data_IF_323103924068
#
_entry.id   IF_323103924068
#
_cell.length_a   1.000
_cell.length_b   1.000
_cell.length_c   1.000
_cell.angle_alpha   90.00
_cell.angle_beta   90.00
_cell.angle_gamma   90.00
#
_symmetry.space_group_name_H-M   'P 1'
#
loop_
_entity.id
_entity.type
_entity.pdbx_description
1 polymer ?
#
# COMPACT_ATOMS: atom_id res chain seq x y z
N UNK A 1 0.51 -10.75 16.53
CA UNK A 1 -1.18 -10.72 16.03
C UNK A 1 -1.64 -9.13 16.73
N UNK A 2 -2.46 -8.83 15.96
CA UNK A 2 -3.47 -7.96 16.31
C UNK A 2 -4.80 -8.24 16.45
N UNK A 3 -5.93 -7.68 17.32
CA UNK A 3 -7.06 -8.09 17.15
C UNK A 3 -8.20 -6.69 16.55
N UNK A 4 -9.06 -7.50 16.13
CA UNK A 4 -9.90 -6.18 15.43
C UNK A 4 -10.19 -5.40 16.78
N UNK A 5 -10.67 -3.86 16.69
CA UNK A 5 -10.95 -2.75 17.18
C UNK A 5 -9.24 -2.43 17.93
N UNK A 6 -8.19 -3.13 17.78
CA UNK A 6 -7.00 -2.04 18.03
C UNK A 6 -6.34 -1.15 17.43
N UNK A 7 -5.77 -0.03 17.94
CA UNK A 7 -5.57 1.00 17.26
C UNK A 7 -4.53 0.97 16.27
N UNK A 8 -3.90 -0.78 16.41
CA UNK A 8 -2.87 -1.14 15.05
C UNK A 8 -3.86 -2.03 13.68
N UNK A 9 -4.67 -2.01 14.23
CA UNK A 9 -5.58 -3.23 13.44
C UNK A 9 -5.38 -2.11 11.99
N UNK A 10 -5.27 -2.56 10.83
CA UNK A 10 -5.23 -1.96 9.75
C UNK A 10 -6.92 -1.36 9.79
N UNK A 11 -6.97 -0.07 9.94
CA UNK A 11 -8.04 0.72 9.08
C UNK A 11 -8.66 0.56 8.34
N UNK A 12 -8.42 -0.03 6.72
CA UNK A 12 -8.87 -0.57 5.50
C UNK A 12 -9.92 -1.92 6.73
N UNK A 13 -9.67 -3.02 7.13
CA UNK A 13 -10.23 -3.64 7.14
C UNK A 13 -11.67 -3.80 8.13
N UNK A 14 -11.32 -2.39 9.14
CA UNK A 14 -12.54 -2.04 10.01
C UNK A 14 -13.52 -1.79 9.63
N UNK A 15 -13.68 -1.12 8.28
CA UNK A 15 -14.86 -0.71 7.32
C UNK A 15 -15.49 -2.21 7.07
N UNK A 16 -14.69 -3.15 7.17
CA UNK A 16 -15.22 -4.78 6.04
C UNK A 16 -16.24 -5.29 7.08
N UNK A 17 -17.07 -5.61 6.75
CA UNK A 17 -18.32 -6.37 7.70
C UNK A 17 -17.74 -7.56 8.40
N UNK A 18 -16.96 -8.40 6.93
CA UNK A 18 -16.33 -9.28 7.31
C UNK A 18 -14.93 -9.79 7.93
N UNK A 19 -14.28 -8.70 8.61
CA UNK A 19 -13.21 -8.67 8.51
C UNK A 19 -12.48 -9.90 9.44
N UNK A 20 -11.45 -9.80 9.17
CA UNK A 20 -11.17 -11.01 10.54
C UNK A 20 -10.73 -10.46 11.70
N UNK A 21 -11.31 -11.34 12.93
CA UNK A 21 -11.08 -10.89 14.20
C UNK A 21 -9.72 -10.70 14.71
N UNK A 22 -9.17 -11.66 14.51
CA UNK A 22 -7.17 -11.60 14.53
C UNK A 22 -6.84 -11.91 13.08
N UNK A 23 -5.71 -11.38 13.38
CA UNK A 23 -4.61 -11.20 12.26
C UNK A 23 -3.72 -11.46 12.94
N UNK A 24 -2.89 -12.14 12.46
CA UNK A 24 -1.76 -12.69 12.91
C UNK A 24 -0.32 -11.94 11.62
N UNK A 25 0.72 -11.22 12.23
CA UNK A 25 1.83 -10.80 10.96
C UNK A 25 2.91 -11.16 11.89
N UNK A 26 3.93 -11.21 10.69
CA UNK A 26 5.60 -11.12 10.57
C UNK A 26 6.31 -9.84 10.20
N UNK A 27 6.85 -8.90 10.34
CA UNK A 27 7.34 -8.04 10.22
C UNK A 27 6.54 -6.35 10.67
N UNK A 28 6.01 -5.42 9.98
CA UNK A 28 6.04 -4.12 10.37
C UNK A 28 4.66 -3.88 9.74
N UNK A 29 3.32 -3.67 10.56
CA UNK A 29 2.17 -3.40 9.69
C UNK A 29 2.16 -1.77 9.93
N UNK A 30 1.32 -1.82 8.25
CA UNK A 30 1.21 0.01 8.01
C UNK A 30 1.08 0.51 9.08
N UNK A 31 1.07 2.29 9.38
CA UNK A 31 0.26 2.94 10.49
C UNK A 31 -0.93 2.97 9.60
N UNK A 32 -1.85 3.64 10.47
CA UNK A 32 -2.98 4.17 10.35
C UNK A 32 -2.67 5.21 8.91
N UNK A 33 -3.82 5.24 8.24
CA UNK A 33 -3.80 6.46 6.79
C UNK A 33 -2.76 5.95 6.06
N UNK A 34 -2.13 4.92 6.15
CA UNK A 34 -0.87 4.42 5.13
C UNK A 34 -2.08 4.28 3.77
N UNK A 35 -1.16 4.79 2.70
CA UNK A 35 -1.74 4.55 1.41
C UNK A 35 -1.40 2.98 1.08
N UNK A 36 -2.65 1.84 0.29
CA UNK A 36 -2.32 0.90 -0.16
C UNK A 36 -3.01 0.70 -1.05
N UNK A 37 -2.43 -0.17 -1.95
CA UNK A 37 -3.12 -0.73 -3.49
C UNK A 37 -3.02 -2.40 -3.33
N UNK A 38 -4.06 -2.81 -3.90
CA UNK A 38 -3.72 -4.53 -4.02
C UNK A 38 -3.80 -4.62 -5.59
N UNK A 39 -2.55 -5.37 -5.85
CA UNK A 39 -2.04 -5.80 -7.26
C UNK A 39 -2.38 -7.23 -7.31
N UNK A 40 -3.35 -7.56 -8.43
CA UNK A 40 -3.51 -8.81 -8.16
C UNK A 40 -3.93 -9.30 -10.09
N UNK A 41 -3.45 -10.69 -9.84
CA UNK A 41 -4.00 -11.01 -11.55
C UNK A 41 -4.18 -12.29 -11.27
N UNK A 42 -3.78 -13.48 -13.04
CA UNK A 42 -3.81 -14.69 -13.08
C UNK A 42 -2.53 -15.22 -12.51
N UNK A 43 -2.34 -16.39 -12.23
CA UNK A 43 -1.29 -17.29 -11.83
C UNK A 43 0.30 -17.51 -12.62
N UNK A 44 -0.38 -17.27 -13.71
CA UNK A 44 0.19 -17.69 -15.62
C UNK A 44 0.14 -16.13 -16.37
N UNK A 45 0.95 -14.94 -15.71
CA UNK A 45 1.08 -13.71 -16.17
C UNK A 45 1.55 -14.44 -17.45
N UNK A 46 1.78 -13.17 -18.32
CA UNK A 46 2.10 -13.08 -19.49
C UNK A 46 3.24 -12.25 -19.73
N UNK A 47 4.40 -11.80 -20.56
CA UNK A 47 5.28 -10.79 -20.73
C UNK A 47 4.39 -9.23 -20.36
N UNK A 48 3.65 -9.36 -20.96
CA UNK A 48 2.76 -8.13 -21.27
C UNK A 48 2.53 -7.51 -19.60
N UNK A 49 1.49 -8.94 -19.33
CA UNK A 49 1.16 -8.52 -17.68
C UNK A 49 2.48 -8.45 -16.67
N UNK A 50 3.76 -8.73 -16.50
CA UNK A 50 5.01 -8.83 -16.28
C UNK A 50 4.95 -7.14 -16.11
N UNK A 51 4.95 -6.26 -17.85
CA UNK A 51 5.78 -5.15 -17.75
C UNK A 51 4.55 -4.18 -17.12
N UNK A 52 3.38 -4.62 -17.49
CA UNK A 52 1.83 -3.72 -16.72
C UNK A 52 2.44 -3.35 -15.61
N UNK A 53 2.71 -4.68 -14.95
CA UNK A 53 3.53 -4.44 -13.36
C UNK A 53 4.01 -3.73 -12.98
N UNK A 54 5.09 -3.91 -13.59
CA UNK A 54 6.42 -3.08 -13.20
C UNK A 54 6.24 -1.72 -13.74
N UNK A 55 5.47 -1.34 -14.31
CA UNK A 55 5.36 0.34 -15.51
C UNK A 55 4.45 0.94 -13.99
N UNK A 56 3.31 0.14 -13.41
CA UNK A 56 2.21 0.44 -12.42
C UNK A 56 3.16 0.73 -11.63
N UNK A 57 4.29 -0.35 -10.27
CA UNK A 57 4.73 -0.13 -9.65
C UNK A 57 6.00 0.93 -9.40
N UNK A 58 6.38 1.23 -10.15
CA UNK A 58 7.27 2.51 -10.72
C UNK A 58 6.78 3.72 -11.11
N UNK A 59 5.69 3.54 -11.65
CA UNK A 59 4.72 5.20 -11.32
C UNK A 59 4.06 5.34 -10.05
N UNK A 60 3.95 4.40 -9.14
CA UNK A 60 3.54 4.46 -7.65
C UNK A 60 4.48 5.10 -6.65
N UNK A 61 5.37 4.60 -6.91
CA UNK A 61 6.65 5.43 -6.30
C UNK A 61 6.75 6.18 -5.52
N UNK A 62 6.61 7.17 -6.25
CA UNK A 62 6.47 8.71 -5.89
C UNK A 62 5.47 9.05 -4.28
N UNK A 63 4.50 7.90 -4.45
CA UNK A 63 3.44 7.92 -3.59
C UNK A 63 3.76 7.37 -2.44
N UNK A 64 4.59 6.57 -2.32
CA UNK A 64 4.91 5.69 -1.18
C UNK A 64 3.66 4.69 -0.90
N UNK A 65 2.99 4.26 -1.44
CA UNK A 65 1.97 2.89 -1.23
C UNK A 65 2.90 1.75 -0.48
N UNK A 66 2.11 0.98 0.30
CA UNK A 66 1.97 -0.33 0.47
C UNK A 66 1.47 -0.70 -0.43
N UNK A 67 2.11 -2.38 -1.26
CA UNK A 67 1.37 -2.78 -2.31
C UNK A 67 1.29 -3.77 -2.09
N UNK A 68 -0.10 -4.54 -1.61
CA UNK A 68 -1.03 -5.47 -0.87
C UNK A 68 -1.10 -6.36 -2.59
N UNK A 69 -0.69 -7.50 -2.16
CA UNK A 69 -0.72 -8.80 -2.75
C UNK A 69 -0.74 -10.26 -2.09
N UNK A 70 -1.46 -11.33 -2.86
CA UNK A 70 -1.74 -12.23 -2.45
C UNK A 70 -0.46 -13.62 -2.17
N UNK A 71 0.60 -13.39 -2.19
CA UNK A 71 1.79 -14.40 -2.65
C UNK A 71 1.81 -15.51 -3.70
N UNK A 72 0.79 -15.06 -4.40
CA UNK A 72 0.42 -15.88 -6.06
C UNK A 72 1.21 -16.25 -7.07
N UNK A 73 1.74 -17.49 -7.54
CA UNK A 73 1.96 -17.40 -9.05
C UNK A 73 1.60 -16.31 -9.68
N UNK A 74 2.82 -15.28 -10.31
CA UNK A 74 2.39 -14.95 -11.78
C UNK A 74 2.33 -13.56 -11.01
N UNK A 75 0.95 -12.83 -11.16
CA UNK A 75 0.67 -10.93 -11.10
C UNK A 75 1.57 -10.58 -9.55
N UNK A 76 0.98 -11.61 -8.98
CA UNK A 76 1.43 -11.52 -7.03
C UNK A 76 2.37 -11.38 -6.83
N UNK A 77 2.81 -12.59 -7.15
CA UNK A 77 4.71 -12.49 -6.55
C UNK A 77 5.69 -11.30 -7.22
N UNK A 78 5.24 -11.23 -8.56
CA UNK A 78 5.78 -10.63 -9.13
C UNK A 78 5.69 -8.80 -9.17
N UNK A 79 4.62 -8.50 -8.90
CA UNK A 79 4.50 -6.99 -7.95
C UNK A 79 4.73 -7.06 -6.99
N UNK A 80 5.00 -8.06 -5.95
CA UNK A 80 6.13 -7.72 -4.17
C UNK A 80 7.45 -8.05 -5.15
N UNK A 81 8.16 -8.71 -5.82
CA UNK A 81 9.47 -8.71 -5.90
C UNK A 81 9.68 -7.17 -6.76
N UNK A 82 9.28 -6.35 -7.93
CA UNK A 82 9.46 -5.09 -8.13
C UNK A 82 9.37 -4.60 -6.76
N UNK A 83 8.26 -3.99 -5.85
CA UNK A 83 8.15 -3.66 -5.21
C UNK A 83 9.41 -3.47 -4.04
N UNK A 84 9.75 -5.03 -3.86
CA UNK A 84 10.92 -5.15 -2.89
C UNK A 84 12.15 -4.76 -3.51
N UNK A 85 12.82 -4.65 -4.97
CA UNK A 85 13.71 -4.10 -5.73
C UNK A 85 13.63 -2.49 -5.75
N UNK A 86 12.46 -1.89 -5.68
CA UNK A 86 12.37 -0.47 -5.49
C UNK A 86 12.81 -0.06 -4.31
N UNK A 87 12.81 -0.74 -3.68
CA UNK A 87 12.60 -0.43 -1.78
C UNK A 87 11.57 -0.37 -1.05
N UNK A 88 10.74 -0.27 -1.99
CA UNK A 88 9.31 0.11 -1.58
C UNK A 88 8.45 -1.17 -0.34
N UNK A 89 7.75 -0.80 0.50
CA UNK A 89 6.90 -1.50 1.45
C UNK A 89 6.06 -2.32 0.63
N UNK A 90 5.60 -3.77 0.95
CA UNK A 90 4.87 -4.87 0.48
C UNK A 90 4.35 -5.62 1.54
N UNK A 91 3.20 -5.99 1.14
CA UNK A 91 2.29 -6.74 2.22
C UNK A 91 2.06 -7.58 1.54
N UNK A 92 2.33 -9.33 2.06
CA UNK A 92 1.65 -9.78 1.28
C UNK A 92 0.57 -10.71 2.50
N UNK A 93 -0.70 -11.42 1.73
CA UNK A 93 -1.90 -11.81 2.17
C UNK A 93 -1.60 -13.39 2.60
N UNK A 94 -1.65 -14.41 3.28
CA UNK A 94 -1.48 -15.43 2.74
C UNK A 94 -2.91 -16.68 3.19
N UNK A 95 -3.21 -17.38 2.35
CA UNK A 95 -4.06 -18.39 2.44
C UNK A 95 -3.72 -19.63 3.77
N UNK A 96 -2.55 -19.43 4.47
CA UNK A 96 -2.26 -20.41 5.41
C UNK A 96 -1.74 -19.67 6.59
N UNK A 97 -1.19 -20.48 7.15
CA UNK A 97 -0.74 -19.89 9.07
C UNK A 97 0.35 -19.28 8.71
N UNK A 98 1.41 -18.65 8.75
CA UNK A 98 2.95 -18.31 9.15
C UNK A 98 3.71 -18.88 8.67
N UNK A 99 3.54 -19.90 9.72
CA UNK A 99 4.70 -21.04 9.88
C UNK A 99 4.78 -21.61 8.30
N UNK A 100 3.76 -21.49 7.46
CA UNK A 100 3.20 -22.34 6.22
C UNK A 100 3.41 -21.88 5.14
N UNK A 101 4.31 -21.02 4.66
CA UNK A 101 4.54 -19.74 3.47
C UNK A 101 4.24 -21.00 2.56
N UNK A 102 3.01 -20.04 1.88
CA UNK A 102 2.78 -21.16 0.07
C UNK A 102 2.30 -19.90 -0.59
N UNK A 103 2.90 -20.14 -1.82
CA UNK A 103 4.24 -21.37 -2.31
C UNK A 103 5.41 -21.13 -1.77
N UNK A 104 6.22 -22.08 -1.05
CA UNK A 104 7.30 -22.43 -0.59
C UNK A 104 8.55 -21.41 -1.54
N UNK A 105 8.01 -21.76 -2.86
CA UNK A 105 9.24 -21.13 -3.71
C UNK A 105 9.57 -19.83 -3.67
N UNK A 106 8.71 -18.74 -2.57
CA UNK A 106 8.08 -17.68 -2.75
C UNK A 106 8.86 -17.27 -1.01
N UNK A 107 9.41 -18.13 -0.57
CA UNK A 107 9.46 -18.01 0.81
C UNK A 107 10.88 -16.80 0.99
N UNK A 108 11.58 -16.85 0.33
CA UNK A 108 13.01 -15.29 0.38
C UNK A 108 12.07 -14.21 0.43
N UNK A 109 11.61 -14.03 -0.60
CA UNK A 109 10.24 -12.44 -0.96
C UNK A 109 9.10 -11.97 0.33
N UNK A 110 8.36 -13.42 1.00
CA UNK A 110 8.12 -13.67 2.25
C UNK A 110 8.99 -12.90 3.31
N UNK A 111 10.25 -13.24 3.31
CA UNK A 111 11.18 -12.85 4.18
C UNK A 111 11.21 -11.55 4.24
N UNK A 112 12.32 -10.72 3.33
CA UNK A 112 12.67 -10.21 2.54
C UNK A 112 11.65 -8.75 2.86
N UNK A 113 10.60 -9.17 2.66
CA UNK A 113 9.22 -7.98 3.02
C UNK A 113 9.14 -8.19 4.02
N UNK A 114 9.32 -8.83 5.28
CA UNK A 114 9.39 -8.41 6.52
C UNK A 114 9.88 -6.99 7.14
N UNK A 115 11.17 -6.87 6.87
CA UNK A 115 11.83 -5.42 6.66
C UNK A 115 11.56 -4.18 6.90
N UNK A 116 10.57 -4.04 5.95
CA UNK A 116 9.91 -2.91 5.47
C UNK A 116 8.23 -2.84 5.55
N UNK A 117 7.69 -3.79 5.38
CA UNK A 117 6.51 -4.37 5.17
C UNK A 117 6.32 -5.14 6.20
N UNK A 118 5.02 -6.44 5.35
CA UNK A 118 4.35 -7.92 6.46
C UNK A 118 3.89 -9.04 5.85
N UNK A 119 3.76 -10.02 5.94
CA UNK A 119 3.23 -10.65 6.11
C UNK A 119 2.49 -11.17 6.31
N UNK A 120 0.80 -11.37 6.68
CA UNK A 120 -0.24 -11.49 7.17
C UNK A 120 -1.15 -12.81 6.91
N UNK A 121 -1.91 -13.27 8.06
CA UNK A 121 -2.46 -14.22 7.85
C UNK A 121 -3.82 -14.42 8.99
N UNK A 122 -4.95 -14.55 8.82
CA UNK A 122 -5.99 -14.56 9.41
C UNK A 122 -6.05 -16.48 9.98
N UNK A 123 -5.11 -17.45 9.64
CA UNK A 123 -4.50 -18.69 10.01
C UNK A 123 -3.80 -18.92 11.13
N UNK A 124 -4.14 -19.73 12.26
CA UNK A 124 -3.23 -19.88 13.02
C UNK A 124 -1.57 -20.32 12.29
N UNK A 125 -0.46 -20.83 13.19
CA UNK A 125 0.92 -20.06 12.69
C UNK A 125 1.29 -21.72 12.01
N UNK A 126 0.45 -22.62 12.14
CA UNK A 126 0.84 -24.02 11.71
C UNK A 126 -0.27 -24.93 10.55
N UNK A 127 -1.26 -23.35 10.58
CA UNK A 127 -2.55 -24.36 9.67
C UNK A 127 -1.54 -24.50 7.71
N UNK A 128 -2.42 -25.39 7.92
CA UNK A 128 -1.44 -25.69 5.96
C UNK A 128 -2.83 -25.33 5.20
N UNK A 129 -1.90 -24.48 3.86
CA UNK A 129 -3.20 -24.49 3.01
C UNK A 129 -3.75 -25.11 2.39
N UNK A 130 -5.28 -24.40 2.34
CA UNK A 130 -6.00 -24.94 1.58
C UNK A 130 -6.50 -24.87 1.01
N UNK A 131 -7.48 -25.54 -0.51
CA UNK A 131 -8.03 -24.94 -1.77
C UNK A 131 -9.19 -23.88 -1.28
N UNK A 132 -9.91 -23.81 -0.13
CA UNK A 132 -11.18 -22.87 0.32
C UNK A 132 -10.77 -21.80 0.80
N UNK A 133 -8.78 -21.95 1.64
CA UNK A 133 -8.50 -20.51 1.99
C UNK A 133 -8.35 -19.67 1.20
N UNK A 134 -7.94 -19.72 -0.38
CA UNK A 134 -7.25 -18.57 -1.13
C UNK A 134 -8.77 -17.61 -1.10
N UNK A 135 -9.83 -18.14 -1.59
CA UNK A 135 -11.04 -17.41 -2.15
C UNK A 135 -11.33 -16.76 -0.77
N UNK A 136 -11.45 -17.33 0.39
CA UNK A 136 -11.41 -16.41 1.86
C UNK A 136 -10.35 -15.35 2.14
N UNK A 137 -9.20 -15.51 1.88
CA UNK A 137 -7.94 -14.78 2.17
C UNK A 137 -8.57 -13.66 1.32
N UNK A 138 -8.98 -13.77 0.13
CA UNK A 138 -8.51 -12.77 -1.20
C UNK A 138 -9.71 -11.29 -0.63
N UNK A 139 -10.80 -11.49 -0.13
CA UNK A 139 -11.30 -10.32 1.34
C UNK A 139 -10.46 -9.47 1.72
N UNK A 140 -9.41 -10.01 2.53
CA UNK A 140 -8.81 -9.35 3.37
C UNK A 140 -7.89 -8.15 2.02
N UNK A 141 -6.80 -9.14 1.16
CA UNK A 141 -6.30 -8.38 0.26
C UNK A 141 -7.67 -7.12 -0.36
N UNK A 142 -8.69 -7.42 -0.55
CA UNK A 142 -9.25 -6.65 -0.91
C UNK A 142 -9.70 -5.08 -0.02
N UNK A 143 -9.92 -5.50 1.10
CA UNK A 143 -10.60 -4.61 2.54
C UNK A 143 -9.52 -4.01 2.69
N UNK A 144 -8.09 -4.32 2.76
CA UNK A 144 -7.24 -3.73 3.02
C UNK A 144 -6.83 -2.36 2.05
N UNK A 145 -6.72 -2.43 1.25
CA UNK A 145 -6.58 -1.06 0.12
C UNK A 145 -7.37 -0.39 -0.37
N UNK A 146 -6.78 1.14 -0.51
CA UNK A 146 -8.00 2.19 -1.10
C UNK A 146 -8.18 1.63 -2.51
N UNK A 147 -7.46 0.87 -3.14
CA UNK A 147 -7.86 0.31 -4.65
C UNK A 147 -7.37 -1.08 -4.71
N UNK A 148 -8.15 -1.52 -5.93
CA UNK A 148 -7.38 -2.99 -6.32
C UNK A 148 -7.32 -2.88 -7.32
N UNK A 149 -5.89 -3.26 -8.11
CA UNK A 149 -5.49 -3.08 -9.71
C UNK A 149 -5.71 -4.66 -10.46
N UNK A 150 -6.58 -5.06 -11.12
CA UNK A 150 -6.08 -6.49 -11.76
C UNK A 150 -5.38 -6.43 -12.83
N UNK A 151 -4.42 -6.64 -13.30
CA UNK A 151 -3.71 -6.63 -14.35
C UNK A 151 -3.71 -7.49 -15.56
N UNK A 152 -4.15 -8.82 -15.21
CA UNK A 152 -4.68 -9.64 -15.66
C UNK A 152 -5.56 -10.47 -15.06
N UNK A 153 -6.64 -11.22 -16.16
CA UNK A 153 -7.47 -11.97 -15.34
C UNK A 153 -7.74 -12.59 -16.47
N UNK A 154 -8.76 -14.31 -16.51
CA UNK A 154 -9.40 -14.85 -17.43
C UNK A 154 -10.80 -14.43 -16.92
N UNK A 155 -11.86 -14.78 -17.84
CA UNK A 155 -12.87 -14.55 -17.44
C UNK A 155 -13.55 -15.05 -15.91
N UNK A 156 -13.24 -16.31 -14.93
CA UNK A 156 -13.24 -17.02 -13.83
C UNK A 156 -11.54 -17.12 -12.87
N UNK A 157 -12.30 -16.32 -12.03
CA UNK A 157 -10.84 -17.05 -11.29
C UNK A 157 -10.52 -15.49 -10.27
N UNK A 158 -9.61 -16.22 -9.69
CA UNK A 158 -9.04 -15.41 -8.28
C UNK A 158 -9.16 -13.81 -8.32
N UNK A 159 -8.44 -13.65 -8.75
CA UNK A 159 -8.63 -11.77 -9.26
C UNK A 159 -9.65 -11.59 -9.41
N UNK A 160 -10.89 -12.38 -10.24
CA UNK A 160 -12.09 -11.75 -9.69
C UNK A 160 -12.88 -11.44 -8.93
N UNK A 161 -12.75 -12.32 -8.58
CA UNK A 161 -13.30 -12.49 -6.67
C UNK A 161 -12.82 -11.58 -5.78
N UNK A 162 -11.45 -10.87 -6.01
CA UNK A 162 -10.66 -9.99 -5.31
C UNK A 162 -11.62 -8.68 -6.19
N UNK A 163 -11.84 -8.64 -6.81
CA UNK A 163 -12.28 -7.18 -8.07
C UNK A 163 -13.65 -7.08 -7.23
N UNK A 164 -14.22 -8.54 -7.41
CA UNK A 164 -15.73 -8.53 -6.72
C UNK A 164 -15.72 -7.87 -5.46
N UNK A 165 -15.40 -8.50 -4.31
CA UNK A 165 -15.07 -8.17 -2.88
C UNK A 165 -14.78 -6.78 -2.90
N UNK A 166 -13.54 -6.08 -3.96
CA UNK A 166 -13.21 -5.00 -3.33
C UNK A 166 -14.43 -3.66 -3.55
N UNK A 167 -14.81 -3.68 -4.90
CA UNK A 167 -16.20 -3.35 -4.99
C UNK A 167 -17.62 -3.16 -4.17
N UNK A 168 -17.88 -4.89 -3.76
CA UNK A 168 -18.67 -5.06 -2.40
C UNK A 168 -18.16 -4.06 -1.20
N UNK A 169 -17.13 -3.42 -1.05
CA UNK A 169 -16.08 -2.86 0.49
C UNK A 169 -16.24 -1.50 -0.09
N UNK A 170 -16.79 -1.04 -1.24
CA UNK A 170 -16.91 0.23 -1.40
C UNK A 170 -15.34 0.95 -2.28
N UNK A 171 -14.49 -0.14 -2.37
CA UNK A 171 -13.32 0.42 -3.15
C UNK A 171 -13.31 0.52 -4.25
N UNK A 172 -12.33 1.11 -4.89
CA UNK A 172 -11.89 1.44 -6.23
C UNK A 172 -11.30 0.37 -6.87
N UNK A 173 -11.70 -0.04 -8.21
CA UNK A 173 -11.28 -1.39 -8.91
C UNK A 173 -10.72 -0.68 -10.21
N UNK A 174 -9.80 -1.20 -10.55
CA UNK A 174 -9.15 -0.58 -11.81
C UNK A 174 -8.94 -2.19 -12.52
N UNK A 175 -8.78 -2.22 -13.80
CA UNK A 175 -8.66 -3.27 -14.65
C UNK A 175 -7.31 -2.86 -16.03
N UNK A 176 -6.37 -2.86 -16.10
CA UNK A 176 -5.25 -2.88 -16.86
C UNK A 176 -5.92 -3.75 -18.47
N UNK A 177 -6.33 -3.00 -19.35
CA UNK A 177 -6.69 -3.36 -20.69
C UNK A 177 -5.76 -3.90 -21.26
N UNK A 178 -5.65 -5.26 -21.79
CA UNK A 178 -4.60 -5.74 -22.85
C UNK A 178 -5.39 -6.12 -24.24
N UNK A 179 -4.49 -6.84 -24.63
CA UNK A 179 -4.78 -7.55 -26.12
C UNK A 179 -6.24 -8.36 -26.53
N UNK A 180 -6.76 -7.82 -27.09
CA UNK A 180 -8.24 -8.62 -27.27
C UNK A 180 -8.01 -9.83 -27.41
N UNK A 181 -7.01 -10.47 -28.14
CA UNK A 181 -6.89 -11.81 -28.58
C UNK A 181 -6.39 -12.60 -27.43
N UNK A 182 -6.08 -11.70 -26.43
CA UNK A 182 -5.52 -12.34 -25.08
C UNK A 182 -6.16 -13.16 -24.17
N UNK A 183 -6.14 -14.88 -24.02
CA UNK A 183 -7.21 -15.06 -22.86
C UNK A 183 -7.04 -14.54 -21.23
N UNK A 184 -5.83 -13.98 -21.07
CA UNK A 184 -5.64 -13.53 -19.88
C UNK A 184 -6.18 -11.87 -19.69
N UNK A 185 -6.65 -11.10 -20.69
CA UNK A 185 -7.10 -10.11 -20.71
C UNK A 185 -8.69 -10.11 -20.62
N UNK A 186 -9.32 -11.43 -20.97
CA UNK A 186 -10.93 -11.12 -21.13
C UNK A 186 -11.34 -11.00 -19.85
N UNK A 187 -11.14 -11.09 -18.46
CA UNK A 187 -11.41 -10.98 -17.48
C UNK A 187 -11.26 -9.33 -17.21
N UNK A 188 -10.33 -8.67 -17.93
CA UNK A 188 -9.98 -7.39 -17.39
C UNK A 188 -10.81 -6.50 -18.16
N UNK A 189 -11.50 -6.81 -19.38
CA UNK A 189 -12.50 -6.42 -20.58
C UNK A 189 -13.50 -6.90 -19.93
N UNK A 190 -13.95 -7.76 -19.64
CA UNK A 190 -15.22 -7.67 -19.08
C UNK A 190 -15.26 -7.39 -17.72
N UNK A 191 -14.77 -6.77 -16.86
CA UNK A 191 -15.03 -6.10 -15.80
C UNK A 191 -15.66 -4.52 -15.72
N UNK A 192 -14.36 -4.36 -17.05
CA UNK A 192 -14.29 -2.77 -17.61
C UNK A 192 -16.05 -2.73 -17.82
N UNK A 193 -16.30 -3.79 -19.20
CA UNK A 193 -17.88 -3.66 -19.65
C UNK A 193 -18.80 -3.84 -19.05
N UNK A 194 -19.04 -4.22 -17.84
CA UNK A 194 -19.63 -4.50 -16.52
C UNK A 194 -19.73 -3.60 -16.01
N UNK A 195 -18.86 -2.48 -16.09
CA UNK A 195 -18.65 -1.32 -15.08
C UNK A 195 -18.17 -1.63 -13.04
N UNK A 196 -17.73 -3.20 -13.16
CA UNK A 196 -17.23 -3.59 -11.72
C UNK A 196 -16.07 -2.96 -11.98
N UNK A 197 -14.97 -2.44 -12.68
CA UNK A 197 -14.06 -1.77 -12.81
C UNK A 197 -13.52 -0.37 -13.45
N UNK A 198 -12.81 0.55 -13.19
CA UNK A 198 -12.75 1.49 -14.27
C UNK A 198 -11.41 1.10 -15.16
N UNK A 199 -11.17 1.84 -16.36
CA UNK A 199 -10.04 1.15 -17.28
C UNK A 199 -8.63 1.99 -16.46
N UNK A 200 -7.88 1.43 -16.35
CA UNK A 200 -6.72 1.84 -16.51
C UNK A 200 -5.73 1.69 -17.52
N UNK A 201 -5.97 3.16 -17.97
CA UNK A 201 -5.25 3.39 -19.41
C UNK A 201 -4.01 3.61 -18.97
N UNK A 202 -3.16 4.13 -17.83
CA UNK A 202 -2.01 4.61 -17.79
C UNK A 202 -1.62 4.62 -16.45
N UNK A 203 -0.49 3.94 -15.80
CA UNK A 203 -0.04 3.52 -15.00
C UNK A 203 -0.41 5.01 -13.64
N UNK A 204 -0.08 5.84 -14.40
CA UNK A 204 -0.08 7.25 -13.67
C UNK A 204 -1.28 7.94 -13.14
N UNK A 205 -2.19 7.39 -13.92
CA UNK A 205 -3.78 7.74 -13.73
C UNK A 205 -4.15 7.11 -11.99
N UNK A 206 -3.94 6.25 -11.92
CA UNK A 206 -4.13 5.83 -10.58
C UNK A 206 -4.18 6.77 -8.98
N UNK A 207 -2.86 6.87 -9.29
CA UNK A 207 -2.32 8.44 -7.97
C UNK A 207 -3.37 9.50 -8.26
N UNK A 208 -3.22 9.92 -9.41
CA UNK A 208 -4.41 11.07 -9.67
C UNK A 208 -5.60 10.80 -9.03
N UNK A 209 -6.65 9.59 -9.71
CA UNK A 209 -7.92 9.99 -9.29
C UNK A 209 -8.12 9.04 -7.82
N UNK A 210 -7.03 8.58 -7.51
CA UNK A 210 -6.58 8.70 -5.66
C UNK A 210 -7.00 9.84 -5.10
N UNK A 211 -6.30 11.13 -5.67
CA UNK A 211 -5.97 11.75 -4.78
C UNK A 211 -5.28 12.33 -3.98
N UNK A 212 -3.94 11.38 -4.75
CA UNK A 212 -2.36 11.47 -3.79
C UNK A 212 -1.62 12.03 -4.50
N UNK A 213 -1.27 13.27 -3.15
CA UNK A 213 -0.06 14.00 -3.35
C UNK A 213 1.38 13.28 -3.32
N UNK A 214 2.15 13.58 -3.98
CA UNK A 214 3.93 13.43 -4.48
C UNK A 214 4.22 12.95 -2.88
N UNK A 215 4.81 12.61 -2.42
CA UNK A 215 5.46 12.00 -1.24
C UNK A 215 6.86 12.89 -1.95
N UNK A 216 7.24 14.31 -1.82
CA UNK A 216 8.61 14.70 -1.85
C UNK A 216 9.42 14.38 -1.11
N UNK A 217 10.24 13.61 -1.30
CA UNK A 217 11.50 13.14 -0.53
C UNK A 217 11.63 14.18 0.19
N UNK A 218 11.34 13.81 1.53
CA UNK A 218 12.18 14.80 2.56
C UNK A 218 14.39 14.74 2.14
N UNK A 219 13.87 15.94 1.07
CA UNK A 219 14.88 16.39 0.53
C UNK A 219 15.78 17.08 2.04
N UNK A 220 16.84 16.31 2.48
CA UNK A 220 17.55 16.82 3.44
C UNK A 220 17.18 18.23 3.82
N UNK A 221 15.95 18.73 4.14
CA UNK A 221 15.46 20.39 4.39
C UNK A 221 16.71 20.93 4.59
N UNK A 222 17.49 21.71 3.94
CA UNK A 222 18.76 22.57 4.09
C UNK A 222 18.11 24.00 4.82
N UNK A 223 17.91 23.73 6.43
CA UNK A 223 17.52 24.73 7.00
C UNK A 223 18.73 26.19 6.97
N UNK A 224 18.19 27.08 6.45
CA UNK A 224 19.17 27.78 6.16
C UNK A 224 19.58 28.09 7.65
N UNK A 225 20.67 28.65 7.77
CA UNK A 225 21.72 29.08 9.01
C UNK A 225 20.65 30.31 10.26
N UNK A 226 20.21 31.26 9.72
CA UNK A 226 18.81 31.77 10.33
C UNK A 226 17.97 31.25 10.75
N UNK A 227 17.23 30.27 10.44
CA UNK A 227 16.33 28.94 10.99
C UNK A 227 16.99 28.17 11.74
N UNK A 228 18.12 27.38 11.37
CA UNK A 228 18.60 26.76 12.45
C UNK A 228 18.33 26.42 13.92
N UNK A 229 18.32 27.87 14.33
CA UNK A 229 17.95 27.77 16.35
C UNK A 229 16.37 27.29 16.29
N UNK A 230 15.39 28.24 15.38
CA UNK A 230 14.24 27.89 15.73
C UNK A 230 13.84 26.47 15.63
N UNK A 231 14.60 26.05 14.53
CA UNK A 231 14.14 24.53 13.74
C UNK A 231 14.26 23.62 15.04
N UNK A 232 16.04 23.66 15.60
CA UNK A 232 16.24 23.24 16.64
C UNK A 232 15.42 23.08 17.80
N UNK A 233 15.31 23.89 18.35
CA UNK A 233 13.94 24.21 19.22
C UNK A 233 12.81 23.28 19.01
N UNK A 234 11.97 23.65 18.17
CA UNK A 234 10.83 22.51 17.35
C UNK A 234 11.33 21.35 17.56
N UNK A 235 12.30 20.74 16.90
CA UNK A 235 12.83 19.34 16.83
C UNK A 235 13.18 18.97 18.26
N UNK A 236 13.06 19.60 19.01
CA UNK A 236 13.59 18.84 20.65
C UNK A 236 11.98 18.59 21.27
N UNK A 237 11.42 19.42 20.83
CA UNK A 237 10.14 19.85 21.59
C UNK A 237 9.33 18.49 21.53
N UNK A 238 9.46 18.17 20.05
CA UNK A 238 8.56 17.77 19.00
C UNK A 238 6.88 17.71 19.61
N UNK A 239 6.54 18.98 19.47
CA UNK A 239 5.17 19.23 20.01
C UNK A 239 4.68 20.76 19.59
N UNK A 240 3.73 21.11 18.90
CA UNK A 240 3.72 22.71 19.12
C UNK A 240 4.02 23.33 19.94
N UNK A 241 4.40 24.65 20.06
CA UNK A 241 5.05 25.23 20.89
C UNK A 241 4.71 26.89 20.46
N UNK A 242 3.93 27.46 21.89
CA UNK A 242 3.39 28.97 22.00
C UNK A 242 5.00 29.42 21.76
N UNK A 243 4.28 30.85 20.76
CA UNK A 243 5.07 31.86 20.42
C UNK A 243 5.97 32.48 21.55
N UNK A 244 5.48 32.42 22.96
CA UNK A 244 6.36 32.71 24.00
C UNK A 244 7.26 32.07 24.75
N UNK A 245 6.86 30.78 24.75
CA UNK A 245 7.61 29.35 24.87
C UNK A 245 9.40 29.54 24.41
N UNK A 246 8.69 29.16 22.73
CA UNK A 246 9.87 29.54 22.13
C UNK A 246 10.80 31.15 22.26
N UNK A 247 10.23 31.88 22.44
CA UNK A 247 10.99 33.08 22.76
C UNK A 247 11.69 32.57 24.16
N UNK A 248 11.55 32.13 25.20
CA UNK A 248 11.83 31.97 26.35
C UNK A 248 13.45 30.55 25.88
N UNK A 249 12.88 29.99 25.32
CA UNK A 249 13.76 28.42 25.08
C UNK A 249 15.31 29.18 23.90
N UNK A 250 15.06 29.96 23.13
CA UNK A 250 15.74 30.78 22.28
C UNK A 250 16.15 31.86 23.19
N UNK A 251 16.67 32.48 24.26
CA UNK A 251 16.06 33.29 24.99
C UNK A 251 15.98 34.47 23.70
N UNK A 252 14.97 34.84 22.82
CA UNK A 252 15.09 35.60 21.94
C UNK A 252 13.53 36.72 22.16
N UNK A 253 13.89 37.53 21.51
CA UNK A 253 12.90 38.59 21.91
C UNK A 253 12.02 38.51 20.84
N UNK A 254 10.47 38.51 21.63
CA UNK A 254 9.50 38.10 20.53
C UNK A 254 9.22 38.65 19.07
N UNK A 255 9.48 40.28 19.04
CA UNK A 255 9.67 40.78 18.25
C UNK A 255 10.38 40.04 16.64
N UNK A 256 11.99 40.00 17.31
CA UNK A 256 12.66 39.30 16.32
C UNK A 256 12.32 37.99 15.97
N UNK A 257 11.79 36.95 16.88
CA UNK A 257 11.21 35.64 16.23
C UNK A 257 9.81 35.88 15.53
N UNK A 258 9.20 36.85 15.78
CA UNK A 258 8.32 36.93 14.58
C UNK A 258 9.15 37.40 13.16
N UNK A 259 9.89 38.39 13.24
CA UNK A 259 10.73 37.98 12.00
C UNK A 259 10.93 36.90 11.23
N UNK A 260 11.52 36.19 12.44
CA UNK A 260 12.48 35.08 12.03
C UNK A 260 11.10 34.29 11.13
N UNK A 261 10.16 33.87 11.93
CA UNK A 261 9.00 32.87 11.97
C UNK A 261 8.60 33.64 10.10
N UNK A 262 8.01 34.88 10.27
CA UNK A 262 7.47 35.21 8.97
C UNK A 262 8.95 35.03 7.74
N UNK A 263 9.73 35.30 7.88
CA UNK A 263 10.92 34.91 6.53
C UNK A 263 10.83 33.57 6.38
N UNK A 264 10.91 32.25 7.55
CA UNK A 264 10.53 31.03 7.43
C UNK A 264 9.78 30.80 6.44
N UNK A 265 8.13 31.68 7.00
CA UNK A 265 6.79 31.13 6.28
C UNK A 265 7.48 31.53 4.83
N UNK A 266 7.54 33.09 4.26
CA UNK A 266 7.71 33.48 2.84
C UNK A 266 8.72 32.41 2.44
N UNK A 267 9.44 31.66 2.62
CA UNK A 267 10.82 30.72 1.93
C UNK A 267 10.31 29.48 2.01
N UNK A 268 8.90 28.91 2.51
CA UNK A 268 7.54 27.78 3.01
C UNK A 268 8.39 26.80 3.49
N UNK A 269 8.67 27.13 4.62
CA UNK A 269 9.62 26.44 5.74
C UNK A 269 8.41 26.30 7.12
#
# INVERSE_FOLDING_TARGET
YVLHGNQTYPGGLIRCGDAPQLLFYKGKLPAEGARMVSVVGTRKSSDYGKKATEQLIRALRPYDPVIVSGLAYGIDIHAHRIALSLGMRTMAVLGSGLGNIYPDVHLKEADAMQEKGAVVSEYFHYESPQPAHFPKRNRIVAGLSAATVVVEAGIKGGAWITASLANDYGREVYAVPGPWSAPTSRGCHQMIASNLASVLDHPEHLARDLNWLEKKPLSAVVIPEFAQPVAQALFRHMAPMHINDLSRVLCMPIARLHGLLLEMELNGW
#
